data_IF_927941405883
#
_entry.id   IF_927941405883
#
_cell.length_a   1.000
_cell.length_b   1.000
_cell.length_c   1.000
_cell.angle_alpha   90.00
_cell.angle_beta   90.00
_cell.angle_gamma   90.00
#
_symmetry.space_group_name_H-M   'P 1'
#
loop_
_entity.id
_entity.type
_entity.pdbx_description
1 polymer ?
#
# COMPACT_ATOMS: atom_id res chain seq x y z
N UNK A 1 -8.46 11.57 18.58
CA UNK A 1 -7.25 10.59 17.90
C UNK A 1 -7.14 9.91 18.65
N UNK A 2 -8.35 8.97 17.84
CA UNK A 2 -7.84 7.38 18.70
C UNK A 2 -8.23 6.74 17.69
N UNK A 3 -8.08 7.08 16.28
CA UNK A 3 -8.42 5.82 15.17
C UNK A 3 -7.12 4.94 14.87
N UNK A 4 -5.61 5.51 15.00
CA UNK A 4 -4.45 5.03 14.60
C UNK A 4 -4.38 4.40 15.80
N UNK A 5 -4.71 4.03 17.15
CA UNK A 5 -4.36 2.71 18.28
C UNK A 5 -5.64 1.85 17.61
N UNK A 6 -6.35 1.81 16.90
CA UNK A 6 -7.41 0.57 16.38
C UNK A 6 -7.56 -0.16 15.05
N UNK A 7 -6.20 -0.61 14.42
CA UNK A 7 -5.83 -0.98 13.14
C UNK A 7 -6.93 -1.60 12.23
N UNK A 8 -7.91 -2.42 13.34
CA UNK A 8 -8.99 -3.10 12.36
C UNK A 8 -9.92 -1.86 12.02
N UNK A 9 -10.26 -1.28 12.72
CA UNK A 9 -11.44 -0.45 12.40
C UNK A 9 -9.97 0.76 11.34
N UNK A 10 -9.03 1.08 11.30
CA UNK A 10 -8.25 1.92 10.47
C UNK A 10 -8.52 0.78 8.80
N UNK A 11 -8.39 0.08 8.78
CA UNK A 11 -8.49 -1.10 7.91
C UNK A 11 -9.48 -1.04 7.20
N UNK A 12 -10.91 -1.28 8.12
CA UNK A 12 -12.13 -1.20 7.77
C UNK A 12 -12.80 0.74 7.36
N UNK A 13 -12.31 1.52 8.10
CA UNK A 13 -12.56 3.00 7.10
C UNK A 13 -12.15 3.21 6.36
N UNK A 14 -10.94 2.51 5.68
CA UNK A 14 -10.04 3.14 4.52
C UNK A 14 -10.23 3.32 3.07
N UNK A 15 -11.82 3.29 2.59
CA UNK A 15 -12.27 2.96 1.96
C UNK A 15 -12.00 3.94 0.41
N UNK A 16 -11.59 5.36 1.16
CA UNK A 16 -11.58 6.43 0.26
C UNK A 16 -9.64 6.78 0.02
N UNK A 17 -8.97 6.53 0.93
CA UNK A 17 -7.54 6.22 0.58
C UNK A 17 -6.99 4.85 -0.31
N UNK A 18 -7.92 3.72 0.23
CA UNK A 18 -7.56 2.53 -0.61
C UNK A 18 -7.89 2.93 -2.03
N UNK A 19 -9.29 3.39 -2.44
CA UNK A 19 -9.60 3.68 -3.97
C UNK A 19 -8.63 4.92 -4.74
N UNK A 20 -7.78 5.91 -3.95
CA UNK A 20 -6.86 6.66 -4.18
C UNK A 20 -5.42 6.23 -4.88
N UNK A 21 -5.36 4.91 -3.92
CA UNK A 21 -3.93 4.63 -4.25
C UNK A 21 -4.44 3.60 -5.07
N UNK A 22 -5.32 2.91 -5.28
CA UNK A 22 -5.92 1.74 -6.58
C UNK A 22 -5.73 2.68 -7.54
N UNK A 23 -6.14 4.03 -7.97
CA UNK A 23 -5.85 4.67 -9.11
C UNK A 23 -4.53 4.82 -9.09
N UNK A 24 -3.72 5.42 -8.23
CA UNK A 24 -2.34 5.50 -8.50
C UNK A 24 -1.76 4.56 -9.00
N UNK A 25 -1.86 3.49 -8.44
CA UNK A 25 -1.04 2.12 -8.66
C UNK A 25 -1.35 1.55 -10.02
N UNK A 26 -2.61 2.35 -10.30
CA UNK A 26 -3.23 1.45 -11.67
C UNK A 26 -1.88 2.53 -12.53
N UNK A 27 -2.55 3.95 -12.95
CA UNK A 27 -1.58 4.69 -13.32
C UNK A 27 -0.17 4.34 -13.44
N UNK A 28 0.68 4.21 -12.45
CA UNK A 28 2.26 4.02 -12.40
C UNK A 28 2.38 2.84 -12.03
N UNK A 29 1.59 1.43 -12.45
CA UNK A 29 1.80 0.11 -12.73
C UNK A 29 3.20 -0.53 -13.23
N UNK A 30 3.73 0.01 -14.51
CA UNK A 30 4.20 0.16 -14.82
C UNK A 30 6.09 0.82 -14.41
N UNK A 31 5.94 1.90 -13.54
CA UNK A 31 7.03 2.41 -12.84
C UNK A 31 7.30 1.56 -11.48
N UNK A 32 6.30 1.60 -11.29
CA UNK A 32 5.88 0.39 -9.88
C UNK A 32 6.94 -1.27 -10.11
N UNK A 33 6.52 -1.54 -11.56
CA UNK A 33 7.31 -3.18 -11.59
C UNK A 33 8.44 -3.08 -12.15
N UNK A 34 9.05 -1.99 -11.91
CA UNK A 34 10.59 -1.71 -11.94
C UNK A 34 11.56 -1.63 -11.05
N UNK A 35 10.51 -0.90 -9.70
CA UNK A 35 11.44 -1.32 -8.26
C UNK A 35 11.65 -2.58 -7.54
N UNK A 36 12.98 -2.57 -7.49
CA UNK A 36 13.57 -3.77 -7.25
C UNK A 36 14.01 -4.12 -5.59
N UNK A 37 14.32 -5.04 -4.69
CA UNK A 37 15.10 -4.86 -4.09
C UNK A 37 14.07 -4.21 -2.47
N UNK A 38 14.38 -3.29 -1.70
CA UNK A 38 14.06 -3.17 -0.57
C UNK A 38 13.22 -2.13 -0.88
N UNK A 39 11.90 -1.67 -1.00
CA UNK A 39 11.12 -0.47 -0.64
C UNK A 39 10.55 -0.49 0.37
N UNK A 40 10.63 0.79 1.04
CA UNK A 40 9.97 1.41 2.46
C UNK A 40 8.68 2.16 1.95
N UNK A 41 7.28 1.45 2.49
CA UNK A 41 6.33 2.06 3.18
C UNK A 41 5.72 3.26 4.06
N UNK A 42 6.13 4.51 3.76
CA UNK A 42 6.15 5.51 4.93
C UNK A 42 4.43 5.71 5.20
N UNK A 43 4.20 5.22 6.36
CA UNK A 43 2.74 5.66 6.91
C UNK A 43 1.84 4.58 5.97
N UNK A 44 2.02 3.68 6.43
CA UNK A 44 1.56 1.88 5.55
C UNK A 44 0.44 1.91 6.88
N UNK A 45 -0.25 2.87 7.78
CA UNK A 45 -0.94 2.34 8.58
C UNK A 45 -0.97 0.88 8.80
N UNK A 46 -2.14 -0.07 8.84
CA UNK A 46 -2.19 -1.46 9.01
C UNK A 46 -1.64 -2.06 8.01
N UNK A 47 -1.20 -1.34 6.66
CA UNK A 47 -0.65 -2.39 5.95
C UNK A 47 -1.64 -2.97 4.88
N UNK A 48 -2.26 -3.06 4.76
CA UNK A 48 -3.47 -3.62 4.09
C UNK A 48 -3.72 -3.06 2.81
N UNK A 49 -3.17 -1.92 2.46
CA UNK A 49 -3.55 -1.08 1.47
C UNK A 49 -2.00 -1.41 0.81
N UNK A 50 -0.87 -1.46 0.86
CA UNK A 50 0.31 -1.80 0.90
C UNK A 50 -0.13 -3.03 0.50
N UNK A 51 -0.03 -4.34 1.21
CA UNK A 51 -0.59 -5.41 0.55
C UNK A 51 -1.53 -6.39 -0.32
N UNK A 52 -2.33 -5.51 -0.64
CA UNK A 52 -3.60 -5.77 -1.39
C UNK A 52 -3.38 -5.09 -3.04
N UNK A 53 -2.75 -3.96 -2.85
CA UNK A 53 -2.12 -3.35 -3.72
C UNK A 53 -1.08 -3.02 -4.72
N UNK A 54 -0.55 -2.71 -3.58
CA UNK A 54 1.17 -2.22 -3.72
C UNK A 54 2.02 -3.35 -4.08
N UNK A 55 1.91 -4.45 -3.08
CA UNK A 55 2.93 -5.42 -3.15
C UNK A 55 2.91 -6.21 -4.39
N UNK A 56 1.55 -6.26 -5.13
CA UNK A 56 1.44 -7.42 -6.65
C UNK A 56 2.06 -6.58 -7.31
N UNK A 57 2.17 -5.30 -7.61
CA UNK A 57 2.86 -4.39 -8.51
C UNK A 57 4.35 -4.27 -8.71
N UNK A 58 4.87 -4.33 -7.67
CA UNK A 58 6.32 -4.12 -7.42
C UNK A 58 6.88 -5.57 -8.31
N UNK A 59 8.16 -5.14 -8.42
CA UNK A 59 9.35 -6.66 -8.90
C UNK A 59 8.94 -7.92 -7.54
N UNK A 60 8.78 -9.00 -8.38
CA UNK A 60 8.52 -10.42 -7.32
C UNK A 60 9.50 -10.72 -6.59
N UNK A 61 10.54 -10.23 -6.82
CA UNK A 61 11.66 -10.68 -5.89
C UNK A 61 12.04 -9.11 -4.59
N UNK A 62 11.10 -8.26 -5.02
CA UNK A 62 11.17 -7.01 -3.92
C UNK A 62 10.37 -7.27 -2.66
N UNK A 63 11.05 -6.74 -1.93
CA UNK A 63 10.37 -6.79 -0.43
C UNK A 63 9.64 -5.48 -0.02
N UNK A 64 8.56 -5.64 0.53
CA UNK A 64 8.00 -4.37 1.02
C UNK A 64 8.73 -4.19 2.63
N UNK A 65 9.26 -2.74 3.45
CA UNK A 65 9.64 -2.95 4.88
C UNK A 65 8.51 -2.18 5.46
#
# INVERSE_FOLDING_TARGET
MDFMNRPEEYAVANAIPYRGTSDIVNEFSGELKKMHGKIIDIGCGPGNVTYELVLPRVDDEAIIV
#
